data_IF_458305074556
#
_entry.id   IF_458305074556
#
_cell.length_a   1.000
_cell.length_b   1.000
_cell.length_c   1.000
_cell.angle_alpha   90.00
_cell.angle_beta   90.00
_cell.angle_gamma   90.00
#
_symmetry.space_group_name_H-M   'P 1'
#
loop_
_entity.id
_entity.type
_entity.pdbx_description
1 polymer ?
#
# COMPACT_ATOMS: atom_id res chain seq x y z
N UNK A 1 10.07 17.50 3.64
CA UNK A 1 10.39 17.83 4.84
C UNK A 1 9.55 16.15 5.41
N UNK A 2 10.45 15.65 6.18
CA UNK A 2 10.15 14.35 7.06
C UNK A 2 8.39 14.91 7.91
N UNK A 3 7.86 15.80 8.08
CA UNK A 3 7.01 16.68 8.63
C UNK A 3 5.77 15.71 7.73
N UNK A 4 6.01 15.72 6.64
CA UNK A 4 4.74 14.95 5.78
C UNK A 4 4.49 13.44 5.28
N UNK A 5 5.45 12.65 6.04
CA UNK A 5 5.41 10.94 5.74
C UNK A 5 4.40 10.33 6.39
N UNK A 6 4.04 10.64 7.76
CA UNK A 6 2.90 9.96 7.59
C UNK A 6 1.29 10.20 6.91
N UNK A 7 1.15 11.73 7.21
CA UNK A 7 -0.05 12.30 6.24
C UNK A 7 -0.03 11.39 4.88
N UNK A 8 1.50 11.69 3.86
CA UNK A 8 1.43 10.61 2.65
C UNK A 8 1.11 9.21 2.86
N UNK A 9 1.82 8.26 3.86
CA UNK A 9 1.11 7.13 4.43
C UNK A 9 -0.13 6.52 4.42
N UNK A 10 -0.57 7.23 5.38
CA UNK A 10 -2.27 7.46 5.30
C UNK A 10 -2.98 7.87 3.71
N UNK A 11 -2.27 8.41 3.36
CA UNK A 11 -2.94 8.65 1.72
C UNK A 11 -3.04 7.51 0.38
N UNK A 12 -1.41 6.76 0.65
CA UNK A 12 -1.23 5.64 -0.02
C UNK A 12 -2.25 4.51 0.77
N UNK A 13 -2.56 4.34 1.74
CA UNK A 13 -3.16 3.34 2.31
C UNK A 13 -4.83 3.35 2.30
N UNK A 14 -5.31 4.76 1.92
CA UNK A 14 -6.54 4.89 1.41
C UNK A 14 -6.54 4.75 0.04
N UNK A 15 -5.85 5.18 -0.74
CA UNK A 15 -5.72 4.88 -2.01
C UNK A 15 -6.12 4.02 -2.86
N UNK A 16 -5.09 2.73 -2.05
CA UNK A 16 -4.81 1.16 -2.12
C UNK A 16 -6.39 0.62 -1.73
N UNK A 17 -6.92 0.97 -0.50
CA UNK A 17 -8.48 0.36 0.28
C UNK A 17 -9.10 0.79 -0.90
N UNK A 18 -9.15 2.08 -1.69
CA UNK A 18 -10.47 2.78 -2.62
C UNK A 18 -10.36 1.29 -3.64
N UNK A 19 -9.05 1.23 -3.91
CA UNK A 19 -8.55 0.63 -5.34
C UNK A 19 -9.24 -0.70 -5.15
N UNK A 20 -9.00 -1.46 -4.04
CA UNK A 20 -9.63 -2.73 -3.66
C UNK A 20 -10.98 -3.25 -3.59
N UNK A 21 -11.98 -1.80 -3.46
CA UNK A 21 -12.65 -1.56 -3.05
C UNK A 21 -13.76 -1.54 -4.47
N UNK A 22 -12.79 -0.50 -5.78
CA UNK A 22 -13.63 -0.81 -6.21
C UNK A 22 -12.82 -1.61 -8.28
N UNK A 23 -11.96 -2.53 -7.96
CA UNK A 23 -11.41 -3.27 -9.02
C UNK A 23 -11.92 -4.60 -8.56
N UNK A 24 -12.61 -4.82 -9.41
CA UNK A 24 -13.15 -6.19 -9.62
C UNK A 24 -12.09 -7.29 -9.60
N UNK A 25 -11.19 -7.15 -10.58
CA UNK A 25 -10.04 -8.45 -10.32
C UNK A 25 -9.10 -8.44 -8.80
N UNK A 26 -8.67 -7.31 -8.20
CA UNK A 26 -8.69 -7.08 -7.12
C UNK A 26 -9.61 -7.80 -6.06
N UNK A 27 -10.78 -7.50 -6.10
CA UNK A 27 -12.03 -7.97 -5.34
C UNK A 27 -12.22 -9.58 -5.59
N UNK A 28 -11.76 -10.26 -6.61
CA UNK A 28 -11.50 -11.70 -7.40
C UNK A 28 -10.85 -12.30 -7.04
N UNK A 29 -9.52 -11.91 -6.58
CA UNK A 29 -8.52 -12.37 -6.36
C UNK A 29 -8.05 -13.22 -5.26
N UNK A 30 -8.07 -14.54 -5.81
CA UNK A 30 -7.83 -15.95 -4.86
C UNK A 30 -5.90 -15.39 -4.41
N UNK A 31 -6.17 -15.99 -3.28
CA UNK A 31 -4.80 -16.10 -2.19
C UNK A 31 -3.90 -17.14 -3.00
N UNK A 32 -3.06 -16.48 -3.52
CA UNK A 32 -2.25 -17.68 -4.09
C UNK A 32 -1.75 -18.73 -2.96
N UNK A 33 -0.52 -19.73 -3.31
CA UNK A 33 -0.11 -20.43 -2.50
C UNK A 33 0.61 -19.64 -1.15
N UNK A 34 1.24 -18.79 -1.33
CA UNK A 34 2.29 -18.14 -0.94
C UNK A 34 1.08 -16.85 0.20
N UNK A 35 0.35 -17.34 0.43
CA UNK A 35 -0.49 -16.13 1.18
C UNK A 35 -0.81 -15.09 0.59
N UNK A 36 -0.68 -14.67 -1.14
CA UNK A 36 -0.47 -13.45 -1.60
C UNK A 36 -2.05 -13.11 -2.53
N UNK A 37 -2.68 -12.66 -2.03
CA UNK A 37 -3.91 -12.13 -3.29
C UNK A 37 -2.87 -11.73 -4.15
N UNK A 38 -3.05 -12.35 -4.95
CA UNK A 38 -2.70 -11.19 -6.68
C UNK A 38 -3.01 -10.29 -7.22
N UNK A 39 -2.75 -8.90 -6.91
CA UNK A 39 -3.27 -7.99 -6.89
C UNK A 39 -3.11 -7.52 -8.60
N UNK A 40 -3.78 -6.77 -9.35
CA UNK A 40 -3.73 -6.42 -10.80
C UNK A 40 -2.69 -5.22 -10.27
N UNK A 41 -1.75 -4.65 -11.91
CA UNK A 41 -0.79 -3.74 -11.93
C UNK A 41 -1.31 -2.71 -11.17
N UNK A 42 -2.40 -2.09 -11.38
CA UNK A 42 -1.99 -0.59 -10.45
C UNK A 42 -2.48 -1.48 -8.90
N UNK A 43 -3.08 -2.26 -8.08
CA UNK A 43 -2.67 -2.41 -6.92
C UNK A 43 -1.63 -3.31 -6.73
N UNK A 44 -0.63 -3.63 -7.32
CA UNK A 44 0.34 -3.86 -7.06
C UNK A 44 1.79 -2.52 -6.85
N UNK A 45 1.39 -1.53 -7.84
CA UNK A 45 2.19 0.12 -7.43
C UNK A 45 1.61 0.63 -6.75
N UNK A 46 -0.07 0.49 -6.62
CA UNK A 46 -0.30 1.11 -5.12
C UNK A 46 0.37 1.00 -3.55
N UNK A 47 0.20 -0.68 -3.83
CA UNK A 47 0.79 -1.49 -2.88
C UNK A 47 2.57 -1.38 -2.57
N UNK A 48 3.22 -1.28 -3.69
CA UNK A 48 4.17 -0.92 -3.53
C UNK A 48 4.46 0.65 -3.01
N UNK A 49 4.01 1.84 -3.49
CA UNK A 49 3.96 3.10 -3.11
C UNK A 49 3.87 2.62 -1.43
N UNK A 50 2.56 2.36 -0.94
CA UNK A 50 2.67 2.23 0.52
C UNK A 50 3.91 1.51 1.25
N UNK A 51 4.29 0.41 0.72
CA UNK A 51 5.53 -0.01 1.43
C UNK A 51 6.33 0.70 1.75
N UNK A 52 6.82 1.24 0.09
CA UNK A 52 7.86 2.25 0.21
C UNK A 52 7.76 3.94 1.39
N UNK A 53 6.45 4.09 1.45
CA UNK A 53 6.31 5.09 2.43
C UNK A 53 6.00 4.71 4.08
N UNK A 54 6.05 3.32 4.14
CA UNK A 54 5.24 2.67 5.79
C UNK A 54 7.27 2.66 5.92
N UNK A 55 7.98 1.95 5.21
CA UNK A 55 9.52 1.94 5.56
C UNK A 55 10.32 3.30 5.76
N UNK A 56 9.73 4.38 4.97
CA UNK A 56 10.31 5.58 5.12
C UNK A 56 9.85 6.26 6.67
N UNK A 57 8.48 5.95 6.65
CA UNK A 57 8.19 7.04 8.07
C UNK A 57 8.29 5.26 8.80
N UNK A 58 8.60 4.21 9.48
CA UNK A 58 9.81 3.96 10.13
C UNK A 58 10.72 4.31 10.34
N UNK A 59 11.85 4.23 9.19
CA UNK A 59 12.99 4.48 9.56
C UNK A 59 13.11 6.14 10.32
N UNK A 60 12.01 6.75 9.48
CA UNK A 60 12.27 8.27 10.17
C UNK A 60 11.50 8.34 11.90
N UNK A 61 11.04 7.66 12.10
CA UNK A 61 10.76 7.27 14.04
C UNK A 61 11.82 6.61 14.41
N UNK A 62 12.46 5.49 14.26
CA UNK A 62 13.83 5.04 14.47
C UNK A 62 14.82 5.90 14.38
N UNK A 63 14.93 6.59 13.58
CA UNK A 63 16.06 7.17 13.51
C UNK A 63 16.05 9.15 14.57
N UNK A 64 14.63 9.09 15.24
CA UNK A 64 14.10 10.14 15.60
C UNK A 64 14.32 9.94 17.58
#
# INVERSE_FOLDING_TARGET
MPRDLYPRYQAAARALATHDKACSTCTRSVVDTSGRTARCPDGARLDEALTRLQAAYLTHIRSR
#
